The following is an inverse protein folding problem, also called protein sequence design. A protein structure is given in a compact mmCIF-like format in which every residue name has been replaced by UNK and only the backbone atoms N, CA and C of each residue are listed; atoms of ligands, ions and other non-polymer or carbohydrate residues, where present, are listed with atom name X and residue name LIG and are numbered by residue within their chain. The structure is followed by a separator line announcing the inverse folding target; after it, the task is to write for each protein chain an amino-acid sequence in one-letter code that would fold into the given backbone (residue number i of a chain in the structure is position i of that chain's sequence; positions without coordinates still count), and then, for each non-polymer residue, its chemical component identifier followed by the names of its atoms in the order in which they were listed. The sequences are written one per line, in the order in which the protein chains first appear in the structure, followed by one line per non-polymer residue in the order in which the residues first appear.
data_IF_715172496568
#
_entry.id   IF_715172496568
#
_cell.length_a   1.000
_cell.length_b   1.000
_cell.length_c   1.000
_cell.angle_alpha   90.00
_cell.angle_beta   90.00
_cell.angle_gamma   90.00
#
_symmetry.space_group_name_H-M   'P 1'
#
loop_
_entity.id
_entity.type
_entity.pdbx_description
1 polymer ?
#
# COMPACT_ATOMS: atom_id res chain seq x y z
N UNK A 1 -28.56 1.88 -15.18
CA UNK A 1 -28.30 0.55 -15.25
C UNK A 1 -26.85 0.05 -14.83
N UNK A 2 -26.74 -0.81 -13.85
CA UNK A 2 -25.31 -1.12 -13.43
C UNK A 2 -24.40 -1.89 -14.37
N UNK A 3 -25.22 -2.86 -15.28
CA UNK A 3 -24.85 -3.65 -16.52
C UNK A 3 -25.35 -2.91 -18.10
N UNK A 4 -24.11 -2.89 -18.65
CA UNK A 4 -24.24 -2.85 -20.30
C UNK A 4 -23.93 -3.19 -21.29
N UNK A 5 -24.44 -2.99 -22.30
CA UNK A 5 -23.22 -3.82 -23.60
C UNK A 5 -21.83 -3.66 -23.31
N UNK A 6 -21.49 -4.80 -24.06
CA UNK A 6 -19.60 -4.87 -23.56
C UNK A 6 -19.27 -5.12 -25.19
N UNK A 7 -18.37 -4.29 -25.54
CA UNK A 7 -17.45 -4.81 -26.85
C UNK A 7 -16.70 -6.03 -26.58
N UNK A 8 -16.00 -6.40 -27.49
CA UNK A 8 -15.39 -7.54 -27.63
C UNK A 8 -14.20 -7.00 -28.21
N UNK A 9 -13.11 -6.89 -27.06
CA UNK A 9 -11.47 -6.86 -27.52
C UNK A 9 -10.74 -7.63 -27.67
N UNK A 10 -9.74 -7.33 -28.34
CA UNK A 10 -8.44 -8.48 -27.99
C UNK A 10 -8.64 -9.80 -27.03
N UNK A 11 -8.83 -9.31 -25.85
CA UNK A 11 -8.56 -10.42 -24.86
C UNK A 11 -9.82 -9.66 -23.76
N UNK A 12 -10.62 -10.96 -23.41
CA UNK A 12 -11.93 -11.02 -22.95
C UNK A 12 -11.74 -11.09 -21.09
N UNK A 13 -11.56 -10.07 -20.65
CA UNK A 13 -11.39 -10.31 -19.25
C UNK A 13 -12.33 -11.36 -18.35
N UNK A 14 -12.09 -12.23 -17.83
CA UNK A 14 -13.23 -13.62 -17.05
C UNK A 14 -12.79 -13.26 -15.17
N UNK A 15 -14.00 -13.48 -15.03
CA UNK A 15 -13.95 -14.53 -13.54
C UNK A 15 -12.19 -14.73 -12.71
N UNK A 16 -11.85 -15.76 -13.91
CA UNK A 16 -10.67 -16.61 -13.73
C UNK A 16 -9.55 -15.62 -13.27
N UNK A 17 -9.57 -14.58 -14.66
CA UNK A 17 -8.41 -13.55 -14.20
C UNK A 17 -8.72 -12.95 -12.69
N UNK A 18 -9.73 -12.08 -12.63
CA UNK A 18 -9.98 -11.65 -11.69
C UNK A 18 -9.71 -12.01 -10.23
N UNK A 19 -9.85 -13.34 -9.85
CA UNK A 19 -10.44 -14.19 -8.79
C UNK A 19 -8.20 -14.94 -8.40
N UNK A 20 -7.66 -15.01 -9.33
CA UNK A 20 -6.73 -15.48 -9.72
C UNK A 20 -5.81 -14.00 -9.34
N UNK A 21 -6.24 -13.02 -9.52
CA UNK A 21 -5.11 -11.62 -9.14
C UNK A 21 -4.03 -11.57 -10.68
N UNK A 22 -4.64 -12.00 -11.53
CA UNK A 22 -3.71 -11.97 -12.81
C UNK A 22 -3.07 -10.27 -13.22
N UNK A 23 -1.86 -10.16 -13.46
CA UNK A 23 -1.34 -9.52 -14.05
C UNK A 23 -0.96 -9.23 -15.27
N UNK A 24 -0.65 -8.45 -16.12
CA UNK A 24 -0.58 -8.57 -17.83
C UNK A 24 0.45 -8.04 -18.30
N UNK A 25 1.56 -8.01 -19.16
CA UNK A 25 2.32 -7.25 -19.65
C UNK A 25 1.74 -5.88 -20.11
N UNK A 26 0.82 -6.18 -20.42
CA UNK A 26 -0.20 -4.54 -21.34
C UNK A 26 -0.91 -4.26 -20.34
N UNK A 27 -0.95 -4.40 -18.88
CA UNK A 27 -1.27 -3.62 -17.95
C UNK A 27 -1.41 -2.30 -17.90
N UNK A 28 -2.67 -1.75 -18.08
CA UNK A 28 -3.44 -0.20 -18.21
C UNK A 28 -4.24 0.48 -17.27
N UNK A 29 -4.84 -0.53 -16.12
CA UNK A 29 -5.01 -0.01 -15.25
C UNK A 29 -5.25 -1.18 -14.22
N UNK A 30 -6.04 -1.51 -13.13
CA UNK A 30 -6.31 -2.15 -12.28
C UNK A 30 -7.78 -2.42 -11.46
N UNK A 31 -7.95 -3.34 -10.67
CA UNK A 31 -9.28 -3.37 -9.99
C UNK A 31 -8.99 -4.25 -8.61
N UNK A 32 -10.01 -4.31 -7.98
CA UNK A 32 -10.08 -5.06 -6.50
C UNK A 32 -10.96 -4.96 -5.93
N UNK A 33 -12.26 -4.66 -6.77
CA UNK A 33 -13.53 -4.80 -5.50
C UNK A 33 -14.35 -6.50 -6.04
N UNK A 34 -14.92 -6.61 -5.11
CA UNK A 34 -16.06 -7.86 -4.96
C UNK A 34 -16.66 -7.59 -6.26
N UNK A 35 -16.86 -8.87 -6.56
CA UNK A 35 -17.73 -9.71 -7.45
C UNK A 35 -19.01 -9.43 -7.02
N UNK A 36 -19.90 -8.29 -7.49
CA UNK A 36 -21.30 -7.80 -6.90
C UNK A 36 -22.45 -7.48 -8.50
N UNK A 37 -23.06 -8.59 -8.20
CA UNK A 37 -24.28 -8.48 -8.71
C UNK A 37 -25.91 -8.22 -8.40
N UNK A 38 -26.41 -7.63 -9.50
CA UNK A 38 -27.80 -7.23 -9.53
C UNK A 38 -28.63 -8.01 -10.28
N UNK A 39 -29.01 -8.82 -10.11
CA UNK A 39 -30.05 -9.89 -11.10
C UNK A 39 -31.66 -8.98 -10.50
N UNK A 40 -32.68 -9.10 -11.74
CA UNK A 40 -33.59 -8.96 -11.21
C UNK A 40 -34.23 -9.84 -10.45
N UNK A 41 -35.09 -9.48 -9.13
CA UNK A 41 -35.86 -10.35 -8.54
C UNK A 41 -37.45 -10.45 -9.10
N UNK A 42 -37.68 -11.54 -8.51
CA UNK A 42 -38.83 -12.23 -8.73
C UNK A 42 -40.43 -10.68 -7.98
N UNK A 43 -40.10 -10.23 -7.37
CA UNK A 43 -40.44 -9.20 -7.18
C UNK A 43 -40.37 -8.03 -7.85
N UNK A 44 -40.04 -8.01 -8.81
CA UNK A 44 -39.91 -6.55 -9.15
C UNK A 44 -38.36 -5.88 -9.24
N UNK A 45 -37.29 -5.75 -7.96
CA UNK A 45 -36.78 -5.35 -7.26
C UNK A 45 -35.29 -5.87 -7.94
N UNK A 46 -34.40 -5.76 -7.19
CA UNK A 46 -32.86 -6.18 -7.52
C UNK A 46 -32.65 -6.80 -6.15
N UNK A 47 -32.06 -8.35 -6.49
CA UNK A 47 -31.09 -8.80 -5.91
C UNK A 47 -29.75 -8.43 -5.83
N UNK A 48 -28.87 -8.52 -4.18
CA UNK A 48 -27.33 -8.38 -4.36
C UNK A 48 -26.34 -9.44 -3.96
N UNK A 49 -26.20 -9.92 -5.03
CA UNK A 49 -25.20 -11.09 -5.06
C UNK A 49 -23.62 -10.65 -5.07
N UNK A 50 -22.77 -11.00 -3.56
CA UNK A 50 -21.68 -10.60 -3.92
C UNK A 50 -20.77 -12.27 -3.58
N UNK A 51 -20.99 -12.62 -4.99
CA UNK A 51 -19.81 -13.72 -5.60
C UNK A 51 -18.64 -14.23 -4.48
N UNK A 52 -17.60 -13.19 -4.77
CA UNK A 52 -15.99 -13.31 -4.23
C UNK A 52 -15.50 -11.93 -4.22
N UNK A 53 -14.64 -12.21 -3.41
CA UNK A 53 -13.59 -10.85 -3.00
C UNK A 53 -12.44 -11.00 -3.97
N UNK A 54 -12.11 -10.71 -5.11
CA UNK A 54 -10.87 -10.75 -6.00
C UNK A 54 -9.72 -9.98 -5.14
N UNK A 55 -8.27 -10.42 -5.20
CA UNK A 55 -7.28 -9.81 -5.03
C UNK A 55 -7.07 -8.61 -6.20
N UNK A 56 -6.58 -7.78 -5.79
CA UNK A 56 -5.88 -6.27 -7.03
C UNK A 56 -5.44 -7.51 -8.04
N UNK A 57 -5.73 -6.87 -9.31
CA UNK A 57 -5.78 -7.88 -10.75
C UNK A 57 -5.96 -6.58 -11.69
N UNK A 58 -5.01 -6.87 -12.91
CA UNK A 58 -4.72 -6.11 -13.55
C UNK A 58 -5.41 -6.05 -14.91
N UNK A 59 -5.84 -4.62 -15.41
CA UNK A 59 -6.95 -4.79 -16.68
C UNK A 59 -6.09 -4.12 -18.09
N UNK A 60 -5.89 -5.26 -18.99
CA UNK A 60 -4.89 -5.15 -20.04
C UNK A 60 -5.48 -4.20 -21.19
N UNK A 61 -4.81 -3.50 -21.70
CA UNK A 61 -4.83 -2.76 -22.54
C UNK A 61 -5.93 -3.21 -23.69
N UNK A 62 -5.56 -4.78 -24.07
CA UNK A 62 -6.51 -5.17 -25.10
C UNK A 62 -8.03 -5.84 -24.77
N UNK A 63 -8.33 -5.50 -22.87
CA UNK A 63 -9.78 -5.11 -22.96
C UNK A 63 -10.44 -3.96 -22.90
N UNK A 64 -9.78 -2.66 -23.65
CA UNK A 64 -10.10 -1.61 -23.41
C UNK A 64 -10.30 -1.14 -25.28
N UNK A 65 -10.28 -1.77 -25.98
CA UNK A 65 -10.20 -1.33 -27.41
C UNK A 65 -11.62 -2.64 -27.98
N UNK A 66 -11.88 -2.25 -29.11
CA UNK A 66 -12.55 -2.73 -30.24
C UNK A 66 -11.67 -3.66 -31.05
N UNK A 67 -12.23 -5.06 -31.09
CA UNK A 67 -11.10 -6.29 -32.18
C UNK A 67 -11.81 -5.36 -33.41
N UNK A 68 -13.19 -5.09 -33.59
CA UNK A 68 -13.68 -4.98 -35.47
C UNK A 68 -13.91 -3.44 -35.56
N UNK A 69 -13.71 -2.69 -34.06
CA UNK A 69 -13.90 -1.46 -34.85
C UNK A 69 -12.15 -0.78 -34.51
N UNK A 70 -11.11 -0.53 -36.00
CA UNK A 70 -10.32 -0.14 -35.39
C UNK A 70 -9.72 0.90 -34.54
N UNK A 71 -10.15 1.90 -34.89
CA UNK A 71 -10.03 3.19 -33.92
C UNK A 71 -11.10 3.23 -32.26
N UNK A 72 -11.69 2.24 -32.05
CA UNK A 72 -12.31 2.69 -31.09
C UNK A 72 -11.63 2.16 -29.83
N UNK A 73 -11.39 3.02 -28.89
CA UNK A 73 -11.62 2.68 -27.53
C UNK A 73 -12.80 2.64 -26.33
N UNK A 74 -12.51 2.10 -25.54
CA UNK A 74 -13.54 1.87 -24.68
C UNK A 74 -13.26 1.95 -23.02
N UNK A 75 -14.08 2.55 -22.10
CA UNK A 75 -13.57 2.85 -20.81
C UNK A 75 -14.90 2.67 -19.78
N UNK A 76 -14.98 2.09 -18.85
CA UNK A 76 -15.96 1.46 -17.89
C UNK A 76 -16.58 0.05 -17.98
N UNK A 77 -17.90 0.56 -17.90
CA UNK A 77 -18.29 -0.57 -18.04
C UNK A 77 -19.03 -1.63 -19.32
N UNK A 78 -18.57 -0.87 -20.33
CA UNK A 78 -18.72 -1.31 -21.90
C UNK A 78 -17.51 -2.38 -22.53
N UNK A 79 -16.25 -2.51 -21.48
CA UNK A 79 -15.04 -2.61 -22.00
C UNK A 79 -15.51 -4.78 -22.24
N UNK A 80 -14.61 -5.29 -22.61
CA UNK A 80 -14.28 -6.62 -23.40
C UNK A 80 -14.64 -7.41 -22.04
N UNK A 81 -15.45 -7.94 -21.32
CA UNK A 81 -15.31 -8.43 -20.25
C UNK A 81 -16.40 -9.91 -20.30
N UNK A 82 -16.03 -11.01 -19.15
CA UNK A 82 -17.45 -11.46 -19.28
C UNK A 82 -18.60 -11.19 -17.84
N UNK A 83 -19.73 -11.67 -18.23
CA UNK A 83 -20.74 -10.87 -17.29
C UNK A 83 -20.04 -10.90 -15.64
N UNK A 84 -19.50 -12.13 -15.42
CA UNK A 84 -19.17 -12.04 -13.88
C UNK A 84 -17.93 -11.31 -13.66
N UNK A 85 -17.15 -11.36 -14.50
CA UNK A 85 -15.97 -10.07 -14.33
C UNK A 85 -15.94 -8.82 -14.35
N UNK A 86 -17.34 -8.43 -15.31
CA UNK A 86 -18.14 -7.39 -14.71
C UNK A 86 -18.48 -6.84 -13.59
N UNK A 87 -18.78 -7.66 -12.74
CA UNK A 87 -19.19 -6.87 -11.59
C UNK A 87 -18.06 -6.82 -10.73
N UNK A 88 -16.91 -7.02 -11.08
CA UNK A 88 -15.37 -6.73 -10.06
C UNK A 88 -14.69 -5.28 -10.60
N UNK A 89 -15.47 -4.49 -11.85
CA UNK A 89 -14.66 -4.01 -12.21
C UNK A 89 -15.32 -2.34 -12.75
N UNK A 90 -16.67 -2.51 -12.49
CA UNK A 90 -17.89 -1.57 -13.20
C UNK A 90 -17.64 -0.47 -11.94
N UNK A 91 -17.08 -0.15 -11.11
CA UNK A 91 -17.27 0.77 -9.85
C UNK A 91 -16.52 2.28 -10.81
N UNK A 92 -16.76 3.01 -10.41
CA UNK A 92 -16.85 4.59 -10.50
C UNK A 92 -15.07 4.82 -11.08
N UNK A 93 -14.87 4.36 -9.94
CA UNK A 93 -13.01 4.53 -9.51
C UNK A 93 -12.03 3.95 -10.56
N UNK A 94 -12.56 2.54 -11.17
CA UNK A 94 -12.17 1.89 -11.43
C UNK A 94 -12.06 2.45 -13.04
N UNK A 95 -13.58 2.99 -13.50
CA UNK A 95 -13.74 3.37 -14.68
C UNK A 95 -13.21 4.32 -14.80
N UNK A 96 -12.90 5.63 -14.25
CA UNK A 96 -12.39 7.01 -13.98
C UNK A 96 -10.40 6.35 -14.41
N UNK A 97 -10.12 5.52 -13.84
CA UNK A 97 -8.64 4.74 -14.31
C UNK A 97 -8.88 4.14 -15.58
N UNK A 98 -9.79 3.49 -16.32
CA UNK A 98 -9.68 2.91 -17.54
C UNK A 98 -9.68 4.42 -18.37
N UNK A 99 -10.51 5.23 -18.35
CA UNK A 99 -10.22 6.44 -19.07
C UNK A 99 -9.67 7.13 -18.98
N UNK A 100 -8.34 7.47 -18.10
CA UNK A 100 -7.12 7.84 -18.49
C UNK A 100 -6.49 7.55 -19.25
N UNK A 101 -6.04 5.54 -18.55
CA UNK A 101 -5.23 4.73 -19.58
C UNK A 101 -6.36 5.13 -21.02
N UNK A 102 -7.29 5.13 -21.23
CA UNK A 102 -7.23 5.19 -22.74
C UNK A 102 -7.43 6.28 -23.72
N UNK A 103 -7.30 7.63 -22.74
CA UNK A 103 -6.93 8.53 -23.21
C UNK A 103 -5.21 8.87 -23.87
N UNK A 104 -5.01 8.09 -22.80
CA UNK A 104 -3.27 8.23 -22.87
C UNK A 104 -2.53 7.51 -23.93
N UNK A 105 -3.42 5.98 -24.22
CA UNK A 105 -3.32 5.23 -25.07
C UNK A 105 -3.57 5.38 -26.49
N UNK A 106 -5.21 6.50 -26.76
CA UNK A 106 -5.69 7.26 -28.19
C UNK A 106 -4.24 7.97 -28.44
N UNK A 107 -3.80 9.20 -27.18
CA UNK A 107 -2.74 9.73 -27.44
C UNK A 107 -1.71 9.42 -27.97
N UNK A 108 -0.95 8.15 -27.55
CA UNK A 108 0.33 7.04 -28.20
C UNK A 108 -0.01 6.35 -29.64
N UNK A 109 -1.54 5.92 -29.76
CA UNK A 109 -1.68 5.80 -31.44
C UNK A 109 -1.55 6.93 -32.34
N UNK A 110 -2.28 8.31 -31.80
CA UNK A 110 -1.77 9.35 -32.87
C UNK A 110 -0.20 9.65 -33.39
N UNK A 111 0.28 9.48 -32.07
CA UNK A 111 1.75 10.01 -32.28
C UNK A 111 2.70 8.99 -32.85
N UNK A 112 2.02 8.05 -32.39
CA UNK A 112 2.76 6.56 -33.10
C UNK A 112 2.76 6.20 -35.13
N UNK A 113 1.17 6.73 -35.15
CA UNK A 113 0.36 6.30 -36.11
C UNK A 113 0.03 5.11 -36.68
N UNK A 114 -0.30 4.49 -35.53
CA UNK A 114 -0.92 3.03 -35.13
C UNK A 114 -2.16 3.05 -34.58
N UNK A 115 -3.04 1.67 -34.96
CA UNK A 115 -4.15 1.51 -34.19
C UNK A 115 -3.92 1.10 -33.15
N UNK A 116 -4.64 0.67 -32.35
CA UNK A 116 -4.89 0.10 -30.87
C UNK A 116 -4.57 -1.16 -31.50
N UNK A 117 -5.14 -1.86 -31.74
CA UNK A 117 -4.85 -3.28 -32.04
C UNK A 117 -3.43 -3.55 -32.99
N UNK A 118 -2.33 -2.56 -33.57
CA UNK A 118 -1.15 -2.91 -33.89
C UNK A 118 -0.04 -2.09 -32.79
N UNK A 119 -0.68 -1.96 -31.79
CA UNK A 119 0.23 -1.64 -30.30
C UNK A 119 1.47 -2.55 -29.78
N UNK A 120 2.61 -2.75 -30.18
CA UNK A 120 3.30 -3.66 -29.78
C UNK A 120 3.53 -3.78 -28.05
N UNK A 121 3.85 -4.83 -27.37
CA UNK A 121 4.43 -4.76 -26.06
C UNK A 121 5.06 -3.60 -25.62
N UNK A 122 5.90 -3.15 -26.26
CA UNK A 122 7.15 -1.96 -25.98
C UNK A 122 6.29 -0.08 -26.34
N UNK A 123 5.38 -0.81 -26.99
CA UNK A 123 4.91 0.78 -27.47
C UNK A 123 3.49 0.80 -26.10
N UNK A 124 3.36 -0.21 -25.74
CA UNK A 124 2.40 -0.36 -24.18
C UNK A 124 3.24 0.16 -23.25
N UNK A 125 4.78 -0.27 -22.75
CA UNK A 125 5.21 0.12 -21.73
C UNK A 125 5.39 1.42 -21.87
N UNK A 126 5.27 2.56 -23.10
CA UNK A 126 5.92 3.95 -23.66
C UNK A 126 4.46 4.62 -22.49
N UNK A 127 3.25 3.55 -23.21
CA UNK A 127 2.15 4.22 -22.28
C UNK A 127 2.02 3.89 -21.24
N UNK A 128 2.59 2.97 -20.63
CA UNK A 128 2.20 2.57 -18.90
C UNK A 128 3.73 4.15 -18.22
N UNK A 129 4.62 4.17 -18.64
CA UNK A 129 5.62 5.51 -18.20
C UNK A 129 4.65 6.65 -18.49
N UNK A 130 4.48 6.94 -19.21
CA UNK A 130 3.21 7.99 -19.48
C UNK A 130 2.43 8.52 -18.04
N UNK A 131 1.55 7.30 -18.39
CA UNK A 131 0.68 7.23 -17.10
C UNK A 131 1.03 7.01 -15.99
N UNK A 132 2.05 6.44 -15.58
CA UNK A 132 2.96 6.27 -14.09
C UNK A 132 3.75 8.07 -14.20
N UNK A 133 3.96 8.84 -15.60
CA UNK A 133 4.14 10.10 -15.01
C UNK A 133 2.93 10.98 -14.31
N UNK A 134 1.91 10.97 -14.77
CA UNK A 134 0.25 11.63 -14.50
C UNK A 134 0.08 10.79 -13.45
N UNK A 135 0.44 10.14 -12.51
CA UNK A 135 0.33 9.57 -11.19
C UNK A 135 -0.87 8.33 -11.03
N UNK A 136 -0.74 7.79 -12.21
CA UNK A 136 -1.65 6.28 -12.38
C UNK A 136 -0.89 5.56 -11.71
N UNK A 137 -1.76 4.48 -11.12
CA UNK A 137 -1.25 3.46 -10.39
C UNK A 137 -1.48 1.58 -11.00
N UNK A 138 0.05 1.29 -11.64
CA UNK A 138 -0.10 -0.39 -12.16
C UNK A 138 0.69 -0.39 -11.28
N UNK A 139 0.03 -2.11 -11.24
CA UNK A 139 0.56 -3.03 -10.47
C UNK A 139 1.94 -3.91 -10.83
N UNK A 140 2.76 -3.89 -9.82
CA UNK A 140 3.95 -4.15 -10.59
C UNK A 140 5.04 -3.63 -11.27
N UNK A 141 4.21 -2.36 -12.15
CA UNK A 141 5.07 -1.58 -13.28
C UNK A 141 6.10 -0.32 -12.29
N UNK A 142 6.90 -0.32 -12.78
CA UNK A 142 7.91 1.05 -11.95
C UNK A 142 8.30 2.37 -13.02
N UNK A 143 8.71 3.30 -12.71
CA UNK A 143 8.93 4.39 -13.18
C UNK A 143 10.49 3.41 -14.22
N UNK A 144 10.57 3.84 -15.17
CA UNK A 144 11.49 3.68 -15.78
C UNK A 144 11.90 4.45 -17.03
N UNK A 145 11.68 5.92 -16.73
CA UNK A 145 12.08 6.54 -17.17
C UNK A 145 13.34 7.51 -17.22
N UNK A 146 14.27 7.34 -18.30
CA UNK A 146 15.71 7.62 -18.53
C UNK A 146 16.12 8.92 -18.28
N UNK A 147 15.02 9.77 -18.24
CA UNK A 147 15.31 11.24 -18.37
C UNK A 147 15.03 11.83 -16.86
N UNK A 148 14.59 10.75 -16.07
CA UNK A 148 14.29 11.10 -14.45
C UNK A 148 15.95 10.62 -14.03
N UNK A 149 16.39 11.65 -13.41
CA UNK A 149 17.90 11.94 -13.03
C UNK A 149 17.82 11.10 -11.58
N UNK A 150 16.76 11.59 -10.93
CA UNK A 150 16.59 11.28 -9.71
C UNK A 150 16.74 9.30 -9.39
N UNK A 151 16.77 8.50 -10.66
CA UNK A 151 16.64 7.31 -10.07
C UNK A 151 18.49 7.02 -9.58
N UNK A 152 19.25 7.47 -10.45
CA UNK A 152 20.40 7.38 -10.44
C UNK A 152 21.31 8.22 -9.23
N UNK A 153 20.64 8.99 -8.09
CA UNK A 153 21.54 9.56 -7.34
C UNK A 153 21.40 8.97 -5.99
N UNK A 154 22.56 9.35 -5.13
CA UNK A 154 22.69 8.37 -4.27
C UNK A 154 21.13 9.25 -2.86
N UNK A 155 20.48 8.75 -2.24
CA UNK A 155 19.75 9.13 -1.61
C UNK A 155 20.00 9.09 -0.06
N UNK A 156 20.25 10.53 0.59
CA UNK A 156 20.45 10.55 2.21
C UNK A 156 18.88 11.29 2.48
N UNK A 157 18.80 10.79 3.82
CA UNK A 157 17.51 11.33 4.73
C UNK A 157 18.09 11.77 6.18
N UNK A 158 17.51 12.54 6.95
CA UNK A 158 17.95 12.90 8.29
C UNK A 158 17.49 12.03 9.27
N UNK A 159 16.23 11.35 8.80
CA UNK A 159 16.02 9.83 9.69
C UNK A 159 15.58 9.12 9.05
N UNK A 160 15.21 7.63 9.21
CA UNK A 160 14.50 6.86 8.64
C UNK A 160 13.02 5.89 9.84
N UNK A 161 12.11 6.00 9.73
CA UNK A 161 11.49 5.41 10.70
C UNK A 161 12.02 3.83 11.02
N UNK A 162 11.81 3.61 12.34
CA UNK A 162 11.99 2.02 12.94
C UNK A 162 11.26 1.16 13.20
N UNK A 163 11.11 0.01 12.97
CA UNK A 163 9.86 -1.18 13.89
C UNK A 163 10.31 -0.74 15.21
N UNK A 164 11.32 -0.74 15.36
CA UNK A 164 11.95 -0.85 17.05
C UNK A 164 12.06 0.60 17.27
N UNK A 165 10.90 1.21 18.66
CA UNK A 165 11.49 1.96 19.14
C UNK A 165 11.24 1.58 21.03
N UNK A 166 12.55 1.93 21.81
CA UNK A 166 12.29 1.52 23.35
C UNK A 166 11.39 2.04 23.27
N UNK A 167 10.58 1.62 24.45
CA UNK A 167 9.15 2.38 25.02
C UNK A 167 9.50 3.47 25.41
N UNK A 168 9.45 4.47 25.53
CA UNK A 168 9.76 5.92 26.43
C UNK A 168 9.36 5.60 27.91
N UNK A 169 9.36 6.19 28.51
CA UNK A 169 9.42 6.06 30.17
C UNK A 169 8.09 6.27 30.56
N UNK A 170 6.60 6.45 30.09
CA UNK A 170 5.56 6.38 29.74
C UNK A 170 4.74 6.04 28.93
N UNK A 171 5.03 4.82 28.61
CA UNK A 171 4.46 3.67 27.69
C UNK A 171 3.01 3.47 28.05
N UNK A 172 1.88 3.78 26.96
CA UNK A 172 0.74 2.78 27.70
C UNK A 172 1.23 1.35 27.40
N UNK A 173 0.43 0.67 28.44
CA UNK A 173 0.48 -0.67 28.80
C UNK A 173 -0.96 -1.41 28.22
N UNK A 174 -0.85 -3.08 27.58
CA UNK A 174 -2.10 -3.24 27.35
C UNK A 174 -2.06 -4.51 28.40
N UNK A 175 -2.78 -5.01 29.07
CA UNK A 175 -3.25 -6.18 29.05
C UNK A 175 -3.13 -7.50 28.47
N UNK A 176 -2.31 -8.35 28.73
CA UNK A 176 -2.12 -9.18 27.75
C UNK A 176 -2.76 -10.72 28.46
N UNK A 177 -3.68 -10.76 29.18
CA UNK A 177 -4.02 -12.05 29.67
C UNK A 177 -5.10 -12.64 29.16
N UNK A 178 -5.81 -12.17 28.33
CA UNK A 178 -6.53 -12.57 27.15
C UNK A 178 -5.67 -13.15 25.62
N UNK A 179 -4.31 -12.39 25.68
CA UNK A 179 -3.76 -12.59 24.59
C UNK A 179 -3.61 -11.05 24.00
N UNK A 180 -2.87 -10.36 23.71
CA UNK A 180 -1.90 -9.59 22.96
C UNK A 180 -0.95 -10.06 21.81
N UNK A 181 -1.27 -9.19 20.56
CA UNK A 181 -0.16 -9.38 19.53
C UNK A 181 -0.10 -8.73 18.91
N UNK A 182 0.22 -8.95 16.97
CA UNK A 182 0.66 -7.70 16.22
C UNK A 182 0.81 -8.66 14.73
N UNK A 183 0.28 -8.37 13.95
CA UNK A 183 0.01 -8.98 12.36
C UNK A 183 0.55 -7.74 12.11
N UNK A 184 1.97 -8.30 11.68
CA UNK A 184 3.22 -7.51 10.65
C UNK A 184 3.70 -8.04 9.14
N UNK A 185 3.48 -6.92 7.95
CA UNK A 185 4.29 -7.11 6.93
C UNK A 185 5.85 -7.18 6.88
N UNK A 186 6.22 -8.12 6.57
CA UNK A 186 7.85 -7.71 6.52
C UNK A 186 8.70 -7.58 5.25
N UNK A 187 9.72 -6.80 5.12
CA UNK A 187 10.94 -7.44 4.66
C UNK A 187 11.91 -7.34 5.62
N UNK A 188 12.09 -8.42 5.13
CA UNK A 188 12.70 -9.64 4.71
C UNK A 188 11.90 -10.88 4.31
N UNK A 189 12.67 -11.59 3.47
CA UNK A 189 11.34 -12.73 3.26
C UNK A 189 11.80 -13.89 4.71
N UNK A 190 12.44 -13.38 5.53
CA UNK A 190 12.65 -14.26 6.59
C UNK A 190 12.84 -13.05 7.73
N UNK A 191 12.56 -14.13 9.30
CA UNK A 191 13.03 -13.66 10.52
C UNK A 191 13.45 -13.90 11.19
N UNK A 192 14.75 -13.67 11.94
CA UNK A 192 15.99 -13.94 12.93
C UNK A 192 15.37 -13.83 14.06
N UNK A 193 14.70 -13.12 14.88
CA UNK A 193 14.31 -12.99 15.83
C UNK A 193 13.05 -11.82 16.04
N UNK A 194 12.44 -12.05 16.53
CA UNK A 194 10.87 -11.25 16.98
C UNK A 194 11.15 -10.51 18.31
N UNK A 195 10.91 -9.56 19.02
CA UNK A 195 11.02 -9.29 20.33
C UNK A 195 9.68 -8.12 20.56
N UNK A 196 9.12 -8.74 21.89
CA UNK A 196 8.32 -7.36 22.40
C UNK A 196 8.73 -7.22 23.89
N UNK A 197 8.38 -5.68 24.18
CA UNK A 197 8.42 -5.46 25.17
C UNK A 197 7.43 -5.57 26.24
N UNK A 198 7.63 -5.97 27.21
CA UNK A 198 6.47 -6.92 28.67
C UNK A 198 7.24 -6.33 29.89
N UNK A 199 6.00 -5.79 30.27
CA UNK A 199 6.03 -6.34 32.23
C UNK A 199 5.21 -7.01 32.60
N UNK A 200 5.70 -7.81 33.69
CA UNK A 200 5.19 -8.68 34.68
C UNK A 200 4.68 -7.63 36.22
N UNK A 201 3.90 -7.20 36.18
CA UNK A 201 3.55 -6.40 37.71
C UNK A 201 2.91 -7.20 38.62
N UNK A 202 3.03 -8.53 38.72
CA UNK A 202 2.42 -9.71 39.71
C UNK A 202 3.57 -10.34 39.71
N UNK A 203 3.10 -12.00 40.51
CA UNK A 203 3.66 -12.81 40.86
C UNK A 203 4.47 -13.39 39.76
N UNK A 204 5.83 -13.85 39.99
CA UNK A 204 6.61 -15.20 38.98
C UNK A 204 5.06 -15.95 38.18
N UNK A 205 5.04 -15.93 36.84
CA UNK A 205 4.21 -16.28 36.02
C UNK A 205 4.93 -16.78 34.41
N UNK A 206 3.95 -17.55 33.98
CA UNK A 206 4.27 -18.28 32.72
C UNK A 206 3.38 -17.72 32.11
N UNK A 207 4.16 -17.35 31.08
CA UNK A 207 2.88 -16.90 29.48
C UNK A 207 3.24 -17.86 28.37
N UNK A 208 2.52 -17.35 27.57
CA UNK A 208 2.13 -18.60 26.36
C UNK A 208 3.21 -17.49 25.37
N UNK A 209 3.86 -18.10 24.43
CA UNK A 209 4.25 -17.10 23.58
C UNK A 209 3.95 -18.49 22.46
N UNK A 210 3.42 -17.44 21.10
CA UNK A 210 2.63 -17.78 19.80
C UNK A 210 2.90 -16.82 18.84
N UNK A 211 3.30 -17.68 17.60
CA UNK A 211 3.63 -17.02 16.49
C UNK A 211 3.71 -17.84 15.03
N UNK A 212 3.10 -17.36 13.58
CA UNK A 212 2.25 -18.28 12.35
C UNK A 212 2.27 -17.07 11.32
N UNK A 213 1.72 -17.65 10.54
CA UNK A 213 0.98 -17.01 9.51
C UNK A 213 -0.24 -16.58 9.45
N UNK A 214 -0.31 -15.35 8.72
CA UNK A 214 -1.45 -14.64 8.65
C UNK A 214 -1.85 -15.50 7.03
N UNK A 215 -2.93 -16.76 7.09
CA UNK A 215 -3.52 -17.19 6.01
C UNK A 215 -4.60 -15.95 5.39
N UNK A 216 -4.79 -15.75 4.13
CA UNK A 216 -5.65 -15.12 3.33
C UNK A 216 -6.99 -16.00 3.47
N UNK A 217 -8.28 -15.57 4.11
CA UNK A 217 -9.37 -16.17 4.14
C UNK A 217 -9.77 -16.40 3.23
N UNK A 218 -9.41 -17.05 2.46
CA UNK A 218 -10.28 -17.92 1.63
C UNK A 218 -11.30 -18.80 2.14
N UNK A 219 -12.26 -18.38 2.27
CA UNK A 219 -13.18 -19.20 2.72
C UNK A 219 -14.18 -18.67 1.49
N UNK A 220 -14.50 -20.19 0.87
CA UNK A 220 -15.63 -20.17 0.12
C UNK A 220 -16.64 -19.43 0.58
N UNK A 221 -17.22 -18.60 0.40
CA UNK A 221 -18.44 -17.85 0.81
C UNK A 221 -19.65 -19.11 1.07
N UNK A 222 -19.98 -19.03 2.38
CA UNK A 222 -21.20 -19.70 2.10
C UNK A 222 -21.87 -19.94 1.05
N UNK A 223 -22.91 -21.00 0.53
CA UNK A 223 -23.41 -20.72 -0.80
C UNK A 223 -24.58 -19.30 -0.82
N UNK A 224 -24.35 -19.01 -1.78
CA UNK A 224 -25.66 -17.43 -1.26
C UNK A 224 -27.18 -18.12 -1.09
N UNK A 225 -27.20 -19.50 -1.38
CA UNK A 225 -28.61 -20.18 -0.99
C UNK A 225 -29.14 -20.42 0.01
N UNK A 226 -28.31 -19.91 1.11
CA UNK A 226 -28.94 -20.46 2.39
C UNK A 226 -28.76 -18.72 3.59
N UNK A 227 -28.77 -17.95 2.67
CA UNK A 227 -29.17 -16.36 2.84
C UNK A 227 -30.54 -16.18 3.02
N UNK A 228 -31.03 -15.91 4.39
CA UNK A 228 -32.18 -15.77 4.45
C UNK A 228 -32.85 -13.95 3.75
N UNK A 229 -33.47 -14.31 3.34
CA UNK A 229 -34.55 -13.16 2.15
C UNK A 229 -34.70 -11.91 2.94
N UNK A 230 -34.17 -11.65 3.85
CA UNK A 230 -34.59 -10.38 5.08
C UNK A 230 -33.97 -9.39 5.38
N UNK A 231 -32.28 -9.73 5.26
CA UNK A 231 -31.33 -9.48 5.89
C UNK A 231 -31.14 -8.06 4.28
N UNK A 232 -31.70 -6.93 4.74
CA UNK A 232 -31.00 -5.90 4.09
C UNK A 232 -29.69 -5.08 4.26
N UNK A 233 -28.83 -5.70 3.69
CA UNK A 233 -27.80 -5.10 3.80
C UNK A 233 -27.33 -3.73 4.21
N UNK A 234 -27.35 -3.54 5.33
CA UNK A 234 -26.76 -2.19 5.55
C UNK A 234 -24.64 -2.30 5.17
N UNK A 235 -24.30 -1.76 4.25
CA UNK A 235 -23.02 -1.55 4.43
C UNK A 235 -22.15 -1.24 4.96
N UNK A 236 -22.08 -2.38 5.92
CA UNK A 236 -21.08 -2.35 7.33
C UNK A 236 -19.59 -2.92 6.42
N UNK A 237 -18.84 -1.91 6.79
CA UNK A 237 -17.56 -2.50 6.30
C UNK A 237 -17.45 -3.98 7.44
N UNK A 238 -17.75 -4.80 7.06
CA UNK A 238 -17.32 -5.73 7.41
C UNK A 238 -15.40 -5.78 7.49
N UNK A 239 -14.82 -5.46 8.60
CA UNK A 239 -13.62 -5.47 8.97
C UNK A 239 -13.40 -7.32 7.70
N UNK A 240 -12.43 -7.36 6.91
CA UNK A 240 -11.66 -8.15 6.48
C UNK A 240 -12.11 -9.60 7.46
N UNK A 241 -12.59 -10.75 6.95
CA UNK A 241 -12.80 -11.71 8.18
C UNK A 241 -12.00 -11.83 8.49
N UNK A 242 -11.25 -11.87 9.89
CA UNK A 242 -10.48 -12.03 11.05
C UNK A 242 -9.38 -13.33 10.33
N UNK A 243 -8.17 -12.62 10.07
CA UNK A 243 -7.35 -14.01 8.87
C UNK A 243 -7.41 -15.15 10.01
N UNK A 244 -7.55 -16.02 9.59
CA UNK A 244 -7.10 -17.21 10.29
C UNK A 244 -6.01 -17.35 10.14
N UNK A 245 -5.28 -17.21 11.49
CA UNK A 245 -4.00 -17.13 11.82
C UNK A 245 -3.36 -19.28 12.30
N UNK A 246 -3.03 -19.42 10.97
CA UNK A 246 -2.11 -20.39 11.17
C UNK A 246 -1.07 -20.79 12.27
N UNK A 247 -1.53 -21.50 13.22
CA UNK A 247 -0.42 -21.67 14.55
C UNK A 247 0.56 -22.54 13.56
N UNK A 248 1.86 -21.89 13.89
CA UNK A 248 2.56 -22.26 13.08
C UNK A 248 3.56 -23.04 14.65
N UNK A 249 3.88 -22.37 15.63
CA UNK A 249 4.48 -22.81 16.93
C UNK A 249 4.03 -22.08 18.32
N UNK A 250 4.10 -22.34 19.40
CA UNK A 250 4.06 -21.92 20.37
C UNK A 250 4.82 -22.39 21.61
N UNK A 251 5.55 -21.69 22.31
CA UNK A 251 6.27 -21.95 23.45
C UNK A 251 5.59 -21.43 24.98
N UNK A 252 6.31 -21.25 25.64
CA UNK A 252 6.15 -20.10 26.93
C UNK A 252 7.65 -20.07 28.09
N UNK A 253 7.49 -19.01 28.29
CA UNK A 253 8.15 -18.20 29.34
C UNK A 253 8.26 -18.23 30.97
N UNK A 254 8.62 -18.19 31.46
CA UNK A 254 8.56 -17.78 32.76
C UNK A 254 9.42 -16.48 32.84
N UNK A 255 8.34 -15.23 33.50
CA UNK A 255 8.97 -14.14 33.35
C UNK A 255 8.89 -13.78 35.02
N UNK A 256 9.67 -13.36 36.22
CA UNK A 256 9.89 -13.17 37.81
C UNK A 256 8.58 -12.11 37.22
N UNK A 257 8.68 -11.77 38.93
CA UNK A 257 7.85 -10.76 40.05
C UNK A 257 8.48 -9.40 39.37
N UNK A 258 8.05 -8.58 39.15
CA UNK A 258 8.94 -6.78 38.54
C UNK A 258 9.63 -6.99 37.32
N UNK A 259 9.54 -8.12 36.48
CA UNK A 259 10.24 -8.19 35.08
C UNK A 259 9.57 -7.07 34.53
N UNK A 260 10.85 -6.73 33.87
CA UNK A 260 10.26 -5.56 32.67
C UNK A 260 11.78 -5.08 31.76
N UNK A 261 11.17 -5.67 30.65
CA UNK A 261 12.17 -5.64 28.87
C UNK A 261 11.61 -6.54 27.85
N UNK A 262 12.77 -6.44 27.17
CA UNK A 262 12.12 -7.30 26.05
C UNK A 262 12.25 -8.88 26.12
N UNK A 263 11.33 -9.75 25.63
CA UNK A 263 10.84 -10.92 25.39
C UNK A 263 10.98 -11.39 24.18
N UNK A 264 12.20 -12.49 23.67
CA UNK A 264 12.20 -13.15 22.48
C UNK A 264 10.78 -13.96 22.43
N UNK A 265 9.79 -13.65 21.17
CA UNK A 265 8.44 -14.27 20.88
C UNK A 265 8.96 -15.42 19.55
N UNK A 266 10.74 -15.57 19.40
CA UNK A 266 10.65 -16.16 17.47
C UNK A 266 11.89 -17.18 18.57
N UNK A 267 11.79 -18.12 18.87
CA UNK A 267 13.01 -18.98 19.59
C UNK A 267 14.12 -19.32 18.08
N UNK A 268 15.75 -19.24 18.59
CA UNK A 268 16.54 -19.50 17.90
C UNK A 268 16.64 -20.92 16.89
N UNK A 269 15.43 -21.49 17.02
CA UNK A 269 15.34 -23.00 15.77
C UNK A 269 15.49 -22.91 14.77
N UNK A 270 15.57 -21.89 13.92
CA UNK A 270 15.29 -21.72 12.47
C UNK A 270 14.65 -20.29 12.12
N UNK A 271 15.28 -19.90 10.80
CA UNK A 271 14.77 -19.08 9.91
C UNK A 271 13.02 -18.61 9.91
N UNK A 272 12.52 -18.15 10.58
CA UNK A 272 10.99 -17.73 10.02
C UNK A 272 10.71 -17.47 8.63
N UNK A 273 10.60 -18.19 7.66
CA UNK A 273 9.87 -18.03 6.39
C UNK A 273 9.00 -17.72 5.99
N UNK A 274 8.82 -16.27 5.90
CA UNK A 274 7.22 -15.88 5.34
C UNK A 274 6.52 -16.47 4.52
N UNK A 275 5.46 -16.81 4.81
CA UNK A 275 4.21 -17.16 3.31
C UNK A 275 3.80 -16.04 2.96
N UNK A 276 3.42 -16.15 1.72
CA UNK A 276 2.21 -14.95 0.92
C UNK A 276 1.17 -14.77 1.96
N UNK A 277 0.89 -13.63 2.11
CA UNK A 277 -0.64 -13.21 2.57
C UNK A 277 -1.77 -13.53 1.45
N UNK A 278 -1.18 -13.12 0.58
CA UNK A 278 -2.13 -13.42 -0.61
C UNK A 278 -1.75 -13.80 -1.84
N UNK A 279 -2.24 -14.40 -2.59
CA UNK A 279 -1.42 -14.89 -4.15
C UNK A 279 -1.19 -14.23 -5.25
N UNK A 280 -1.76 -13.21 -4.82
CA UNK A 280 -1.57 -12.04 -6.23
C UNK A 280 -1.08 -10.89 -5.71
N UNK A 281 -0.39 -10.48 -4.79
CA UNK A 281 0.27 -9.50 -4.08
C UNK A 281 1.44 -10.16 -3.59
N UNK A 282 2.40 -10.30 -4.34
CA UNK A 282 3.75 -11.25 -3.04
C UNK A 282 4.18 -10.55 -1.71
N UNK A 283 2.95 -10.16 -0.66
CA UNK A 283 2.61 -9.50 0.87
C UNK A 283 2.92 -10.89 1.31
N UNK A 284 3.92 -11.12 2.24
CA UNK A 284 4.33 -11.73 3.46
C UNK A 284 3.50 -11.53 4.68
N UNK A 285 2.74 -11.83 5.28
CA UNK A 285 2.16 -11.64 6.34
C UNK A 285 2.43 -12.66 7.89
N UNK A 286 3.02 -11.97 8.78
CA UNK A 286 2.87 -13.06 9.89
C UNK A 286 2.57 -12.24 11.16
N UNK A 287 2.07 -13.13 11.94
CA UNK A 287 1.71 -12.63 13.24
C UNK A 287 2.18 -13.30 14.60
N UNK A 288 2.63 -12.46 15.69
CA UNK A 288 2.50 -12.97 17.10
C UNK A 288 2.20 -12.74 18.10
N UNK A 289 2.04 -13.50 18.83
CA UNK A 289 1.20 -12.97 20.18
C UNK A 289 2.20 -13.74 21.46
N UNK A 290 1.77 -12.80 22.89
CA UNK A 290 1.88 -13.31 24.08
C UNK A 290 0.65 -13.15 24.91
N UNK A 291 0.54 -14.03 25.29
CA UNK A 291 -0.92 -14.62 26.51
C UNK A 291 -0.74 -14.75 28.19
N UNK A 292 -0.97 -14.31 28.88
CA UNK A 292 -0.62 -14.29 30.28
C UNK A 292 -1.04 -12.91 30.66
N UNK A 293 -0.93 -13.22 32.48
CA UNK A 293 -1.03 -12.01 33.45
C UNK A 293 -0.25 -10.61 33.50
N UNK A 294 0.04 -10.46 32.22
CA UNK A 294 1.53 -9.51 32.02
C UNK A 294 0.74 -8.75 31.13
N UNK A 295 2.05 -7.35 30.91
CA UNK A 295 1.28 -6.36 30.35
C UNK A 295 2.19 -5.84 29.28
N UNK A 296 1.64 -5.50 27.79
CA UNK A 296 2.43 -5.16 26.75
C UNK A 296 2.80 -3.96 26.78
N UNK A 297 3.76 -3.29 26.44
CA UNK A 297 4.43 -2.04 26.12
C UNK A 297 3.29 -1.53 24.97
N UNK A 298 2.68 -0.44 24.72
CA UNK A 298 2.03 0.11 22.96
C UNK A 298 3.03 1.34 22.82
N UNK A 299 3.32 1.59 21.66
CA UNK A 299 3.55 2.84 20.97
C UNK A 299 2.66 3.17 19.74
N UNK A 300 2.53 4.68 20.02
CA UNK A 300 1.89 5.06 18.95
C UNK A 300 3.07 5.28 17.79
N UNK A 301 2.35 4.57 16.58
CA UNK A 301 2.98 4.45 15.19
C UNK A 301 2.05 4.97 14.03
N UNK A 302 2.38 5.86 13.53
CA UNK A 302 1.58 6.28 12.32
C UNK A 302 1.19 5.06 10.98
N UNK A 303 1.96 4.10 10.86
CA UNK A 303 2.73 3.55 9.87
C UNK A 303 1.39 2.07 9.69
N UNK A 304 0.57 1.86 8.50
CA UNK A 304 -0.52 0.83 8.62
C UNK A 304 -0.24 -0.27 8.44
N UNK A 305 1.87 -0.51 8.48
CA UNK A 305 2.31 -2.00 8.30
C UNK A 305 1.95 -2.89 9.09
N UNK A 306 2.19 -2.51 10.48
CA UNK A 306 2.04 -3.20 11.79
C UNK A 306 0.59 -2.64 12.25
N UNK A 307 -0.54 -4.04 12.81
CA UNK A 307 -1.40 -3.71 13.26
C UNK A 307 -2.20 -4.89 14.61
N UNK A 308 -2.03 -4.17 15.51
CA UNK A 308 -2.63 -4.79 16.69
C UNK A 308 -3.57 -5.85 16.68
N UNK A 309 -3.60 -7.11 17.13
CA UNK A 309 -4.53 -7.63 17.05
C UNK A 309 -4.88 -8.21 18.46
N UNK A 310 -6.48 -8.12 19.13
CA UNK A 310 -6.42 -8.86 20.14
C UNK A 310 -7.18 -9.78 20.14
N UNK A 311 -7.49 -10.84 20.99
CA UNK A 311 -8.09 -12.12 21.37
C UNK A 311 -9.60 -12.08 21.85
N UNK A 312 -10.63 -11.81 21.37
CA UNK A 312 -12.16 -11.85 21.54
C UNK A 312 -12.51 -12.92 21.58
N UNK A 313 -12.91 -13.79 22.55
CA UNK A 313 -13.71 -15.07 22.44
C UNK A 313 -13.31 -16.24 21.45
N UNK A 314 -12.24 -16.29 21.73
CA UNK A 314 -11.32 -17.31 20.98
C UNK A 314 -10.36 -17.13 19.43
N UNK A 315 -11.39 -15.62 19.07
CA UNK A 315 -10.66 -15.27 17.89
C UNK A 315 -9.84 -13.65 17.79
N UNK A 316 -8.94 -13.63 17.18
CA UNK A 316 -8.29 -12.92 16.94
C UNK A 316 -8.83 -11.47 16.07
N UNK A 317 -8.88 -10.35 16.68
CA UNK A 317 -9.77 -9.35 15.94
C UNK A 317 -8.62 -8.42 15.77
N UNK A 318 -8.27 -7.35 14.25
CA UNK A 318 -7.46 -6.62 14.65
C UNK A 318 -8.06 -5.60 14.85
N UNK A 319 -7.35 -4.50 15.32
CA UNK A 319 -7.78 -2.94 16.38
C UNK A 319 -6.64 -2.06 15.58
N UNK A 320 -7.46 -0.87 15.31
CA UNK A 320 -6.87 0.33 15.44
C UNK A 320 -6.34 1.03 16.31
N UNK A 321 -4.99 1.54 16.03
CA UNK A 321 -4.38 2.57 17.25
C UNK A 321 -3.11 2.20 17.86
N UNK A 322 -2.61 2.59 18.90
CA UNK A 322 -1.17 1.95 19.26
C UNK A 322 -1.08 0.13 19.07
N UNK A 323 0.18 0.11 18.54
CA UNK A 323 0.77 -1.14 18.71
C UNK A 323 1.88 -1.36 19.54
N UNK A 324 1.85 -2.59 20.08
CA UNK A 324 2.79 -3.29 20.52
C UNK A 324 4.33 -2.75 20.05
N UNK A 325 5.12 -2.42 21.58
CA UNK A 325 6.77 -2.09 20.94
C UNK A 325 7.04 -3.57 20.71
N UNK A 326 7.78 -3.80 19.51
CA UNK A 326 8.58 -4.89 18.62
C UNK A 326 9.48 -4.51 17.98
N UNK A 327 10.26 -5.56 18.00
CA UNK A 327 12.26 -5.51 17.78
C UNK A 327 12.02 -6.92 17.14
N UNK A 328 12.41 -6.48 15.54
CA UNK A 328 12.30 -7.61 14.44
C UNK A 328 13.84 -7.47 14.11
N UNK A 329 14.52 -8.78 13.92
CA UNK A 329 15.57 -8.83 12.96
C UNK A 329 15.80 -10.07 11.64
N UNK A 330 16.03 -9.70 10.77
CA UNK A 330 16.58 -7.88 10.49
C UNK A 330 15.52 -7.06 10.03
N UNK A 331 16.06 -5.34 10.55
CA UNK A 331 14.61 -4.66 10.60
C UNK A 331 14.34 -4.61 9.59
N UNK A 332 12.68 -4.79 9.11
CA UNK A 332 12.18 -4.35 8.05
C UNK A 332 12.38 -3.23 7.49
N UNK A 333 12.57 -2.15 7.94
CA UNK A 333 12.96 -0.66 7.78
C UNK A 333 11.77 -0.20 6.60
N UNK A 334 10.70 -0.18 6.67
CA UNK A 334 9.54 0.13 5.82
C UNK A 334 9.62 1.30 5.43
N UNK A 335 10.18 2.67 5.91
CA UNK A 335 10.13 3.85 5.83
C UNK A 335 11.51 4.53 5.06
N UNK A 336 12.44 3.28 4.37
CA UNK A 336 13.74 3.62 3.97
C UNK A 336 13.72 4.97 3.05
N UNK A 337 14.61 5.29 2.79
CA UNK A 337 15.04 6.15 2.36
C UNK A 337 15.14 6.14 0.81
N UNK A 338 15.45 5.54 0.49
CA UNK A 338 15.82 4.89 -0.84
C UNK A 338 14.72 4.65 -1.52
N UNK A 339 13.43 4.28 -1.08
CA UNK A 339 12.13 4.05 -1.85
C UNK A 339 11.69 5.29 -2.34
N UNK A 340 12.18 6.09 -2.66
CA UNK A 340 11.45 7.78 -3.37
C UNK A 340 12.36 7.67 -4.40
N UNK A 341 13.27 6.84 -5.04
CA UNK A 341 13.85 6.62 -6.30
C UNK A 341 13.65 4.73 -6.93
N UNK A 342 13.00 4.11 -5.63
CA UNK A 342 13.08 2.77 -6.14
C UNK A 342 11.22 2.56 -7.27
N UNK A 343 11.06 3.83 -7.91
CA UNK A 343 9.87 4.24 -9.58
C UNK A 343 8.46 3.45 -9.41
N UNK A 344 8.22 2.95 -7.64
CA UNK A 344 6.99 2.40 -7.09
C UNK A 344 5.93 3.42 -6.91
N UNK A 345 5.01 3.61 -7.25
CA UNK A 345 4.18 5.01 -6.77
C UNK A 345 3.20 4.95 -5.62
N UNK A 346 3.02 3.84 -5.31
CA UNK A 346 2.18 3.14 -4.14
C UNK A 346 2.83 2.39 -3.67
N UNK A 347 2.26 2.05 -2.49
CA UNK A 347 2.12 0.37 -1.32
C UNK A 347 1.46 -0.23 -2.36
N UNK A 348 2.56 -1.44 -2.34
CA UNK A 348 2.13 -2.89 -2.58
C UNK A 348 1.46 -3.68 -1.60
N UNK A 349 0.25 -3.67 -1.70
CA UNK A 349 -0.65 -4.46 -0.59
C UNK A 349 -0.37 -3.31 0.77
N UNK A 350 -0.29 -4.52 1.83
CA UNK A 350 -0.41 -3.96 2.61
C UNK A 350 1.10 -3.73 3.90
N UNK A 351 2.21 -4.30 2.62
CA UNK A 351 3.68 -4.64 3.29
C UNK A 351 4.27 -3.71 2.81
N UNK A 352 4.85 -3.57 1.18
CA UNK A 352 5.80 -2.95 0.91
C UNK A 352 5.10 -1.26 1.20
N UNK A 353 5.90 -0.60 1.97
CA UNK A 353 5.79 1.40 1.52
C UNK A 353 6.89 1.57 1.00
N UNK A 354 6.34 1.84 -0.81
CA UNK A 354 7.46 2.95 -1.81
C UNK A 354 7.46 4.09 -1.08
N UNK A 355 8.02 4.13 0.05
CA UNK A 355 8.08 5.73 0.75
C UNK A 355 8.56 5.86 1.38
N UNK A 356 9.44 6.98 1.65
CA UNK A 356 10.70 7.21 2.99
C UNK A 356 9.35 7.84 3.91
N UNK A 357 9.66 7.19 5.13
CA UNK A 357 8.75 7.70 6.30
C UNK A 357 10.06 8.24 7.41
N UNK A 358 10.22 9.58 7.86
CA UNK A 358 11.26 9.82 8.74
C UNK A 358 10.94 9.37 10.19
N UNK A 359 11.41 9.50 11.60
CA UNK A 359 11.03 9.97 12.78
C UNK A 359 10.69 11.18 12.92
N UNK A 360 10.13 11.59 14.02
CA UNK A 360 9.35 12.53 14.58
C UNK A 360 10.38 13.23 15.72
N UNK A 361 11.05 14.25 16.05
CA UNK A 361 9.98 15.75 15.43
C UNK A 361 10.19 15.66 13.91
N UNK A 362 9.35 16.59 13.28
CA UNK A 362 9.71 17.79 12.11
C UNK A 362 10.54 18.81 12.79
N UNK A 363 11.44 19.62 12.06
CA UNK A 363 11.58 19.15 10.28
C UNK A 363 12.31 18.60 10.68
N UNK A 364 12.00 17.50 9.16
CA UNK A 364 13.06 16.18 8.69
C UNK A 364 13.22 16.56 7.12
N UNK A 365 14.45 16.10 6.67
CA UNK A 365 14.58 15.99 5.14
C UNK A 365 15.00 14.76 4.45
N UNK A 366 14.94 14.72 3.13
CA UNK A 366 15.73 14.04 2.34
C UNK A 366 16.04 14.21 0.95
N UNK A 367 17.44 13.92 0.96
CA UNK A 367 18.35 14.80 -0.32
C UNK A 367 18.53 13.92 -1.72
N UNK A 368 18.68 14.19 -2.70
CA UNK A 368 19.29 13.20 -3.93
C UNK A 368 20.71 13.77 -4.11
N UNK A 369 21.46 13.06 -4.22
CA UNK A 369 23.11 13.18 -4.51
C UNK A 369 23.72 12.91 -5.46
N UNK A 370 24.38 13.73 -6.52
CA UNK A 370 24.54 12.92 -7.67
C UNK A 370 26.46 12.83 -7.28
N UNK A 371 26.82 12.18 -8.53
CA UNK A 371 28.76 12.70 -8.56
C UNK A 371 29.48 13.48 -9.24
N UNK A 372 28.09 14.20 -9.84
CA UNK A 372 28.91 15.05 -11.40
C UNK A 372 27.43 16.56 -10.78
N UNK A 373 27.79 17.47 -11.09
CA UNK A 373 27.16 18.86 -11.40
C UNK A 373 25.61 18.02 -12.40
N UNK A 374 24.61 18.28 -12.13
CA UNK A 374 23.24 18.81 -12.44
C UNK A 374 22.68 19.30 -12.99
N UNK A 375 21.74 19.36 -14.24
CA UNK A 375 20.92 20.75 -14.53
C UNK A 375 19.77 20.49 -14.29
N UNK A 376 18.70 20.93 -12.80
CA UNK A 376 17.62 20.51 -12.64
C UNK A 376 16.67 21.80 -13.28
N UNK A 377 15.43 21.43 -14.07
CA UNK A 377 14.89 22.47 -14.50
C UNK A 377 13.70 22.14 -14.12
N UNK A 378 13.01 20.71 -13.75
CA UNK A 378 11.54 19.96 -13.01
C UNK A 378 11.91 19.04 -11.71
N UNK A 379 11.36 19.90 -10.83
CA UNK A 379 10.73 18.77 -9.85
C UNK A 379 9.46 17.69 -9.41
N UNK A 380 9.42 16.41 -9.38
CA UNK A 380 7.82 16.21 -9.13
C UNK A 380 8.08 15.58 -7.74
N UNK A 381 7.16 15.69 -6.79
CA UNK A 381 6.87 15.20 -5.69
C UNK A 381 5.66 14.25 -5.60
N UNK A 382 5.73 12.98 -4.96
CA UNK A 382 4.41 12.03 -4.92
C UNK A 382 4.47 11.85 -3.05
N UNK A 383 3.50 12.46 -2.28
CA UNK A 383 3.04 12.55 -0.75
C UNK A 383 2.03 11.40 -0.64
N UNK A 384 2.30 10.99 0.37
CA UNK A 384 1.28 9.76 1.28
C UNK A 384 0.12 10.33 1.73
N UNK A 385 -1.06 10.23 0.82
CA UNK A 385 -2.30 10.63 1.00
C UNK A 385 -3.30 9.65 1.32
N UNK A 386 -2.97 8.61 1.75
CA UNK A 386 -4.10 7.36 2.10
C UNK A 386 -4.81 6.74 1.06
N UNK A 387 -4.34 7.21 0.22
CA UNK A 387 -5.73 6.99 -1.35
C UNK A 387 -5.84 4.94 -1.46
N UNK A 388 -5.27 4.44 -0.18
CA UNK A 388 -5.17 3.10 -0.54
C UNK A 388 -6.34 2.73 0.49
N UNK A 389 -6.18 3.25 1.74
CA UNK A 389 -6.80 2.81 2.83
C UNK A 389 -8.32 3.24 2.35
N UNK A 390 -9.18 2.10 2.70
CA UNK A 390 -10.87 2.07 2.01
C UNK A 390 -11.36 2.75 3.64
N UNK A 391 -10.47 4.02 3.58
CA UNK A 391 -11.04 5.04 4.38
C UNK A 391 -12.33 5.59 3.93
N UNK A 392 -13.75 4.91 3.99
CA UNK A 392 -14.91 5.87 4.27
C UNK A 392 -14.90 7.40 4.77
N UNK A 393 -13.34 7.97 5.08
CA UNK A 393 -13.39 8.68 5.83
C UNK A 393 -13.92 10.12 5.11
N UNK A 394 -14.93 10.52 5.47
CA UNK A 394 -15.11 12.32 5.01
C UNK A 394 -14.45 12.97 5.02
N UNK A 395 -12.88 12.79 4.84
CA UNK A 395 -11.88 13.70 5.43
C UNK A 395 -12.08 14.18 4.20
N UNK A 396 -11.62 15.18 3.69
CA UNK A 396 -11.59 16.08 2.34
C UNK A 396 -10.18 16.17 2.32
N UNK A 397 -8.96 15.85 3.19
CA UNK A 397 -7.43 15.72 3.29
C UNK A 397 -6.97 14.60 4.21
N UNK A 398 -6.09 13.98 3.58
CA UNK A 398 -5.45 12.84 4.39
C UNK A 398 -4.50 13.42 5.02
N UNK A 399 -4.29 13.51 6.84
CA UNK A 399 -3.21 13.78 7.78
C UNK A 399 -2.22 13.37 7.11
N UNK A 400 -1.27 12.30 6.79
CA UNK A 400 -0.43 11.89 5.97
C UNK A 400 0.03 12.31 4.77
N UNK A 401 -0.34 13.78 4.23
CA UNK A 401 0.09 14.62 3.50
C UNK A 401 1.11 15.75 3.75
N UNK A 402 2.36 15.43 3.18
CA UNK A 402 2.36 16.85 3.34
C UNK A 402 2.47 18.50 3.20
N UNK A 403 2.28 19.39 4.10
CA UNK A 403 1.77 20.41 4.31
C UNK A 403 2.77 21.62 3.66
N UNK A 404 3.64 21.59 5.03
CA UNK A 404 4.35 23.00 4.35
C UNK A 404 5.85 22.27 4.34
N UNK A 405 6.87 22.28 3.20
CA UNK A 405 7.90 22.13 2.75
C UNK A 405 8.67 23.06 2.19
N UNK A 406 10.19 22.72 1.78
CA UNK A 406 11.15 23.65 0.73
C UNK A 406 11.92 22.63 0.07
N UNK A 407 12.39 23.02 -1.17
CA UNK A 407 12.91 22.48 -2.22
C UNK A 407 14.23 23.48 -1.73
N UNK A 408 15.43 22.90 -1.92
CA UNK A 408 16.59 23.40 -1.93
C UNK A 408 17.95 22.56 -2.37
N UNK A 409 18.72 23.65 -2.99
CA UNK A 409 20.09 22.82 -3.90
C UNK A 409 21.39 23.65 -3.04
N UNK A 410 21.99 22.80 -3.40
CA UNK A 410 23.44 22.49 -2.24
C UNK A 410 24.16 23.76 -3.41
N UNK A 411 24.61 24.80 -2.61
CA UNK A 411 25.48 25.69 -3.22
C UNK A 411 27.26 26.18 -2.52
N UNK A 412 27.99 26.67 -3.19
CA UNK A 412 29.21 27.10 -2.02
C UNK A 412 29.02 27.68 -0.53
N UNK A 413 27.89 28.81 -0.55
CA UNK A 413 27.43 29.07 0.72
C UNK A 413 26.62 28.42 1.37
N UNK A 414 26.08 26.96 0.94
CA UNK A 414 25.05 26.45 1.96
C UNK A 414 23.72 26.22 1.42
N UNK A 415 23.38 25.47 2.02
CA UNK A 415 21.92 24.82 0.99
C UNK A 415 20.84 26.61 0.63
N UNK A 416 20.36 26.62 -0.85
CA UNK A 416 19.69 27.61 -0.97
C UNK A 416 18.21 26.95 -0.97
N UNK A 417 17.38 27.87 -1.27
CA UNK A 417 15.94 27.19 -1.33
C UNK A 417 15.53 28.21 -2.78
N UNK A 418 14.92 26.77 -3.61
CA UNK A 418 14.52 27.02 -5.33
C UNK A 418 13.12 26.72 -5.40
N UNK A 419 12.36 26.27 -4.13
CA UNK A 419 10.38 26.18 -4.13
C UNK A 419 10.55 26.12 -2.91
N UNK A 420 9.04 26.63 -2.68
CA UNK A 420 8.77 26.07 -0.89
C UNK A 420 6.82 26.09 -1.43
N UNK A 421 6.35 25.41 -0.52
CA UNK A 421 5.20 25.36 -0.59
C UNK A 421 4.64 25.18 0.73
N UNK A 422 3.57 25.97 1.23
CA UNK A 422 3.23 25.99 2.29
C UNK A 422 1.20 25.53 1.98
N UNK A 423 0.79 25.08 3.06
CA UNK A 423 -0.54 24.44 3.31
C UNK A 423 -1.02 23.52 2.48
N UNK A 424 -0.23 22.68 1.57
CA UNK A 424 -0.24 21.54 0.33
C UNK A 424 -1.11 20.72 1.11
N UNK A 425 -1.99 20.31 -0.14
CA UNK A 425 -3.33 19.35 0.44
C UNK A 425 -3.39 18.01 -0.72
N UNK A 426 -2.44 18.26 -1.83
CA UNK A 426 -2.50 17.57 -3.36
C UNK A 426 -1.03 16.72 -3.03
N UNK A 427 -1.76 15.23 -3.63
CA UNK A 427 -0.45 13.94 -3.54
C UNK A 427 0.62 14.47 -4.68
N UNK A 428 0.01 14.99 -5.82
CA UNK A 428 1.04 15.06 -6.74
C UNK A 428 1.40 16.72 -6.75
N UNK A 429 2.49 17.30 -6.81
CA UNK A 429 2.86 18.47 -6.98
C UNK A 429 4.47 18.62 -8.02
N UNK A 430 4.07 19.47 -9.04
CA UNK A 430 5.30 19.80 -10.09
C UNK A 430 6.02 21.41 -9.59
N UNK A 431 7.10 21.34 -9.47
CA UNK A 431 7.92 22.63 -9.37
C UNK A 431 8.76 22.95 -10.95
N UNK A 432 8.19 23.35 -11.64
CA UNK A 432 9.14 24.17 -12.91
C UNK A 432 9.92 25.31 -12.57
N UNK A 433 11.12 25.32 -12.45
CA UNK A 433 12.02 26.28 -12.00
C UNK A 433 11.80 27.38 -12.98
N UNK A 434 12.16 28.61 -12.97
CA UNK A 434 11.81 29.77 -13.87
C UNK A 434 13.67 29.83 -14.69
N UNK A 435 14.47 29.18 -13.45
CA UNK A 435 16.10 29.18 -14.47
C UNK A 435 16.64 27.70 -14.35
N UNK A 436 17.33 27.15 -14.76
CA UNK A 436 17.62 26.05 -14.92
C UNK A 436 18.56 26.21 -13.61
N UNK A 437 18.88 24.87 -12.50
CA UNK A 437 19.65 25.26 -11.26
C UNK A 437 20.90 23.92 -11.94
N UNK A 438 21.87 24.14 -11.53
CA UNK A 438 23.07 23.60 -11.82
C UNK A 438 23.75 22.92 -10.17
N UNK A 439 23.74 22.00 -9.87
CA UNK A 439 24.07 21.50 -8.49
C UNK A 439 24.52 19.97 -8.57
N UNK A 440 24.91 19.58 -7.53
CA UNK A 440 25.13 18.07 -7.28
C UNK A 440 24.44 17.63 -6.37
N UNK A 441 23.52 18.35 -5.67
CA UNK A 441 22.64 17.84 -4.43
C UNK A 441 21.31 18.59 -4.34
N UNK A 442 20.66 17.75 -4.41
CA UNK A 442 18.74 18.58 -4.03
C UNK A 442 18.33 17.99 -2.95
N UNK A 443 17.68 18.57 -1.87
CA UNK A 443 17.27 18.50 -0.69
C UNK A 443 15.50 18.39 -0.90
N UNK A 444 14.70 17.95 0.09
CA UNK A 444 13.22 18.48 0.18
C UNK A 444 13.28 18.55 1.46
N UNK A 445 12.93 19.45 2.49
CA UNK A 445 12.73 19.65 3.83
C UNK A 445 11.78 19.63 4.18
N UNK A 446 11.11 18.69 5.08
CA UNK A 446 9.22 18.58 5.65
C UNK A 446 9.51 19.30 6.63
N UNK A 447 8.70 20.49 6.98
CA UNK A 447 8.49 21.55 8.28
C UNK A 447 7.12 21.32 9.09
N UNK A 448 6.15 20.43 7.95
CA UNK A 448 4.69 20.32 8.51
C UNK A 448 3.90 19.19 7.68
N UNK A 449 3.34 18.35 8.77
CA UNK A 449 2.61 17.35 7.78
C UNK A 449 1.10 17.84 8.32
N UNK A 450 -0.08 17.82 7.98
CA UNK A 450 -1.59 18.04 7.78
C UNK A 450 -2.15 17.20 9.02
N UNK A 451 -1.30 16.07 9.25
CA UNK A 451 -1.99 15.25 10.65
C UNK A 451 -0.98 16.04 11.83
N UNK A 452 -1.48 15.47 13.08
CA UNK A 452 -0.44 16.06 13.97
C UNK A 452 0.20 14.97 14.83
N UNK A 453 1.39 15.18 15.08
CA UNK A 453 2.42 14.48 15.38
C UNK A 453 2.74 13.30 14.07
N UNK A 454 2.22 13.45 13.39
CA UNK A 454 2.83 12.67 11.60
C UNK A 454 3.97 12.87 11.76
N UNK A 455 5.12 12.16 10.78
CA UNK A 455 6.72 11.74 10.64
C UNK A 455 6.44 12.08 9.32
N UNK A 456 7.56 12.84 8.46
CA UNK A 456 7.30 13.23 7.01
C UNK A 456 7.50 11.44 6.25
N UNK A 457 6.33 11.93 5.42
CA UNK A 457 5.50 10.76 4.09
C UNK A 457 6.18 11.31 2.83
N UNK A 458 7.28 10.64 1.87
CA UNK A 458 6.90 11.06 0.35
C UNK A 458 7.22 9.67 -0.18
N UNK A 459 6.65 9.60 -1.20
CA UNK A 459 6.11 8.07 -2.04
C UNK A 459 7.84 8.15 -3.67
N UNK A 460 7.73 9.70 -4.07
CA UNK A 460 8.19 9.24 -4.76
C UNK A 460 8.91 10.91 -5.07
N UNK A 461 10.14 11.32 -5.75
CA UNK A 461 10.81 12.27 -5.66
C UNK A 461 11.39 11.83 -7.90
N UNK A 462 11.04 12.72 -8.97
CA UNK A 462 11.57 12.55 -9.94
C UNK A 462 12.28 14.12 -10.14
N UNK A 463 13.08 14.08 -11.01
CA UNK A 463 13.93 15.35 -11.00
C UNK A 463 14.46 15.36 -12.92
N UNK A 464 13.95 15.93 -13.88
CA UNK A 464 14.17 16.54 -14.72
C UNK A 464 15.22 17.95 -15.45
N UNK A 465 15.93 17.61 -16.23
CA UNK A 465 16.94 18.50 -16.70
C UNK A 465 16.31 19.64 -17.76
N UNK A 466 14.87 18.88 -18.42
CA UNK A 466 14.32 20.36 -19.11
C UNK A 466 12.68 19.59 -18.65
#
# INVERSE_FOLDING_TARGET
RRESRRVVGDYMLTQTDLESGRTFPDDVAFAGCGLDFHPPSHDGGYETIFYSHPPLHGIPLRSLYSRNVENLFCAGRNISATHLAQGGIRLIRTCAIMGQATAVAASSCRSLGKVPHDLSIEDVKGIQQVLLRHDALLLGVRNEDPADIARVATVEASSEATLGAPPATEANWMDATQGSGILFHCYPDKIESARLFVRNPGKETTVKLSYGYAESPQKEWPDVRERLPHERYVWSYQPIPPAEFSLDQESSISLPEGFSGWVECVPDAGIWKLKPYCRTIRNQAAWLAIEGPVEVAMVSRPLDIIRPILREACKWKMTNGSTPALEITPDPRPGKAAHIVDGYLHREGMARLHQWVSQNPLPQWISLKWSEPRKIRRVILRFDTTAFTTATSHQRYSGNCVADYQLEVETPQGWKPIAAEQDNFLRAREHVLEHVVETTRLRLTVTRMRGEQLPACVHEIRVYES
#
